data_IF_236873996419
#
_entry.id   IF_236873996419
#
_cell.length_a   1.000
_cell.length_b   1.000
_cell.length_c   1.000
_cell.angle_alpha   90.00
_cell.angle_beta   90.00
_cell.angle_gamma   90.00
#
_symmetry.space_group_name_H-M   'P 1'
#
loop_
_entity.id
_entity.type
_entity.pdbx_description
1 polymer ?
#
# COMPACT_ATOMS: atom_id res chain seq x y z
N UNK A 1 -3.98 -50.45 64.14
CA UNK A 1 -2.59 -49.36 64.12
C UNK A 1 -2.38 -48.96 63.15
N UNK A 2 -2.43 -47.65 62.10
CA UNK A 2 -1.52 -47.12 61.49
C UNK A 2 -2.53 -46.45 60.44
N UNK A 3 -2.87 -45.05 60.57
CA UNK A 3 -3.41 -44.00 60.14
C UNK A 3 -2.41 -43.36 59.75
N UNK A 4 -1.93 -43.31 58.14
CA UNK A 4 -1.09 -42.73 56.86
C UNK A 4 -1.78 -41.22 57.51
N UNK A 5 -1.03 -40.36 57.50
CA UNK A 5 -1.54 -38.88 57.48
C UNK A 5 -1.01 -37.89 56.42
N UNK A 6 -2.21 -37.78 55.90
CA UNK A 6 -1.26 -36.96 54.49
C UNK A 6 -0.39 -35.86 54.65
N UNK A 7 0.53 -35.54 53.97
CA UNK A 7 0.95 -34.20 54.40
C UNK A 7 -0.16 -33.07 53.50
N UNK A 8 -0.03 -32.15 54.00
CA UNK A 8 -0.94 -31.34 53.71
C UNK A 8 0.31 -30.56 52.21
N UNK A 9 -0.49 -30.26 51.16
CA UNK A 9 0.20 -29.64 50.04
C UNK A 9 0.81 -28.27 50.41
N UNK A 10 2.01 -27.66 50.10
CA UNK A 10 2.45 -26.10 50.26
C UNK A 10 1.22 -25.46 49.75
N UNK A 11 0.39 -24.92 50.61
CA UNK A 11 -0.24 -23.32 50.36
C UNK A 11 0.74 -22.41 50.15
N UNK A 12 0.45 -21.71 49.13
CA UNK A 12 1.32 -20.56 48.86
C UNK A 12 1.62 -20.28 47.66
N UNK A 13 0.59 -20.19 46.77
CA UNK A 13 0.50 -19.26 45.99
C UNK A 13 -0.68 -18.01 46.01
N UNK A 14 0.27 -16.91 46.40
CA UNK A 14 -0.43 -16.13 46.78
C UNK A 14 -1.28 -15.47 45.90
N UNK A 15 -2.57 -15.32 46.42
CA UNK A 15 -3.60 -14.53 45.16
C UNK A 15 -3.32 -13.20 45.12
N UNK A 16 -3.25 -13.06 44.01
CA UNK A 16 -3.41 -12.05 43.85
C UNK A 16 -4.43 -10.78 44.17
N UNK A 17 -4.94 -9.60 44.88
CA UNK A 17 -5.70 -9.03 44.85
C UNK A 17 -6.48 -9.23 43.40
N UNK A 18 -7.84 -9.09 43.69
CA UNK A 18 -8.79 -8.21 42.15
C UNK A 18 -8.61 -7.30 41.74
N UNK A 19 -8.14 -6.48 42.43
CA UNK A 19 -7.47 -4.81 41.98
C UNK A 19 -6.14 -5.17 41.69
N UNK A 20 -4.99 -5.51 42.14
CA UNK A 20 -3.91 -5.90 41.42
C UNK A 20 -3.96 -7.18 39.97
N UNK A 21 -5.02 -8.24 40.45
CA UNK A 21 -5.41 -8.31 38.93
C UNK A 21 -5.35 -7.32 37.81
N UNK A 22 -6.45 -6.29 37.73
CA UNK A 22 -7.22 -5.46 36.87
C UNK A 22 -5.81 -4.54 36.48
N UNK A 23 -5.02 -3.93 37.69
CA UNK A 23 -3.87 -3.13 37.31
C UNK A 23 -3.02 -4.08 36.57
N UNK A 24 -2.65 -5.20 37.15
CA UNK A 24 -1.52 -5.93 35.88
C UNK A 24 -1.75 -6.29 34.43
N UNK A 25 -3.25 -6.73 34.20
CA UNK A 25 -4.10 -6.79 32.71
C UNK A 25 -4.68 -5.24 32.43
N UNK A 26 -4.12 -4.46 32.95
CA UNK A 26 -4.53 -3.17 32.32
C UNK A 26 -3.13 -2.51 31.57
N UNK A 27 -2.19 -2.65 32.65
CA UNK A 27 -0.45 -2.30 32.10
C UNK A 27 0.31 -3.58 30.88
N UNK A 28 -0.37 -4.69 31.02
CA UNK A 28 -0.02 -5.49 29.77
C UNK A 28 -1.26 -5.54 28.55
N UNK A 29 -1.82 -4.47 28.90
CA UNK A 29 -2.80 -4.01 27.40
C UNK A 29 -2.56 -2.68 26.73
N UNK A 30 -1.64 -2.19 27.75
CA UNK A 30 -1.11 -0.86 26.97
C UNK A 30 0.46 -1.64 26.67
N UNK A 31 1.15 -2.12 27.59
CA UNK A 31 2.29 -2.54 26.78
C UNK A 31 1.94 -3.49 25.68
N UNK A 32 1.22 -4.33 25.24
CA UNK A 32 0.93 -4.62 23.86
C UNK A 32 0.39 -3.65 22.50
N UNK A 33 -0.67 -2.63 22.82
CA UNK A 33 -0.89 -1.41 22.08
C UNK A 33 0.25 -1.40 21.98
N UNK A 34 1.33 -0.74 22.51
CA UNK A 34 2.56 0.05 22.53
C UNK A 34 3.51 -0.58 21.48
N UNK A 35 3.50 -1.76 21.72
CA UNK A 35 4.42 -2.87 21.11
C UNK A 35 3.38 -2.43 19.56
N UNK A 36 2.57 -3.48 19.31
CA UNK A 36 1.75 -2.72 17.86
C UNK A 36 1.78 -1.99 17.00
N UNK A 37 1.89 -1.01 17.98
CA UNK A 37 2.37 0.28 17.19
C UNK A 37 4.05 0.61 16.84
N UNK A 38 5.13 0.23 17.75
CA UNK A 38 6.96 0.24 17.22
C UNK A 38 6.55 -1.11 16.47
N UNK A 39 5.67 -1.90 16.20
CA UNK A 39 6.42 -3.04 15.22
C UNK A 39 5.64 -2.65 14.00
N UNK A 40 4.63 -1.44 13.77
CA UNK A 40 3.99 -1.05 12.40
C UNK A 40 4.80 0.01 12.06
N UNK A 41 5.65 0.78 12.80
CA UNK A 41 6.35 2.29 12.80
C UNK A 41 7.87 1.01 11.95
N UNK A 42 8.28 0.54 12.49
CA UNK A 42 9.63 -0.36 11.82
C UNK A 42 8.78 -0.75 10.76
N UNK A 43 7.62 -1.71 10.62
CA UNK A 43 7.81 -2.21 9.10
C UNK A 43 7.36 -0.43 8.00
N UNK A 44 7.03 0.28 8.53
CA UNK A 44 6.72 1.11 7.38
C UNK A 44 7.77 2.11 7.81
N UNK A 45 8.97 1.75 8.28
CA UNK A 45 10.62 2.31 8.31
C UNK A 45 11.29 1.63 7.30
N UNK A 46 11.14 0.35 7.66
CA UNK A 46 11.95 -1.11 6.64
C UNK A 46 11.27 -0.68 5.25
N UNK A 47 10.04 -0.65 4.63
CA UNK A 47 9.16 -0.28 3.79
C UNK A 47 10.28 0.55 2.93
N UNK A 48 9.97 2.22 3.58
CA UNK A 48 10.76 2.87 3.10
C UNK A 48 12.12 2.74 2.62
N UNK A 49 12.74 2.13 3.55
CA UNK A 49 14.41 1.82 3.28
C UNK A 49 15.03 0.63 1.94
N UNK A 50 13.46 0.01 1.91
CA UNK A 50 13.93 -1.47 1.07
C UNK A 50 13.90 -1.00 -0.50
N UNK A 51 12.26 -0.09 -0.83
CA UNK A 51 12.04 -0.01 -1.99
C UNK A 51 13.01 0.72 -2.78
N UNK A 52 12.60 0.48 -3.88
CA UNK A 52 12.87 1.39 -4.89
C UNK A 52 12.32 3.04 -5.37
N UNK A 53 12.55 4.21 -5.13
CA UNK A 53 11.63 5.29 -4.52
C UNK A 53 12.28 6.17 -5.84
N UNK A 54 13.23 5.86 -7.13
CA UNK A 54 14.08 6.53 -7.61
C UNK A 54 15.29 7.09 -7.20
N UNK A 55 16.50 7.22 -8.31
CA UNK A 55 17.75 7.47 -7.85
C UNK A 55 17.78 8.69 -6.26
N UNK A 56 16.92 9.60 -6.67
CA UNK A 56 16.60 10.76 -5.57
C UNK A 56 15.55 10.60 -4.95
N UNK A 57 15.19 9.53 -4.77
CA UNK A 57 13.93 9.25 -4.15
C UNK A 57 12.31 9.87 -4.34
N UNK A 58 11.91 10.60 -5.65
CA UNK A 58 11.41 11.25 -5.73
C UNK A 58 9.81 10.39 -5.73
N UNK A 59 9.34 9.19 -6.16
CA UNK A 59 8.50 8.45 -5.51
C UNK A 59 7.89 8.10 -4.40
N UNK A 60 8.90 8.65 -3.47
CA UNK A 60 8.58 8.32 -1.84
C UNK A 60 7.43 9.64 -1.68
N UNK A 61 7.25 10.68 -2.37
CA UNK A 61 6.20 11.39 -2.39
C UNK A 61 4.67 11.01 -2.76
N UNK A 62 4.78 9.94 -3.35
CA UNK A 62 3.29 9.37 -3.65
C UNK A 62 3.13 7.92 -2.75
N UNK A 63 3.87 7.73 -1.76
CA UNK A 63 3.90 6.22 -1.20
C UNK A 63 2.29 6.53 -0.37
N UNK A 64 1.40 5.67 -0.32
CA UNK A 64 0.77 5.49 0.32
C UNK A 64 -0.73 6.35 0.02
N UNK A 65 -0.66 7.26 -1.21
CA UNK A 65 -1.84 8.09 -1.80
C UNK A 65 -2.69 7.48 -3.05
N UNK A 66 -4.07 7.17 -2.88
CA UNK A 66 -5.00 6.43 -3.17
C UNK A 66 -5.47 7.60 -3.99
N UNK A 67 -5.72 6.96 -5.84
CA UNK A 67 -6.18 7.80 -6.67
C UNK A 67 -7.32 6.58 -7.69
N UNK A 68 -8.47 7.24 -7.69
CA UNK A 68 -9.71 6.61 -8.18
C UNK A 68 -9.98 6.94 -9.38
N UNK A 69 -10.86 6.57 -10.34
CA UNK A 69 -11.60 6.68 -11.21
C UNK A 69 -13.04 5.67 -11.60
N UNK A 70 -13.99 6.24 -11.69
CA UNK A 70 -15.41 5.72 -12.46
C UNK A 70 -15.16 4.98 -13.61
N UNK A 71 -15.44 4.45 -14.23
CA UNK A 71 -15.57 3.80 -15.18
C UNK A 71 -16.83 2.56 -15.09
N UNK A 72 -17.18 2.82 -16.21
CA UNK A 72 -18.79 2.19 -15.92
C UNK A 72 -19.50 2.54 -14.78
N UNK A 73 -19.71 0.98 -14.47
CA UNK A 73 -20.13 0.71 -12.83
C UNK A 73 -19.23 1.15 -11.32
N UNK A 74 -18.06 0.67 -12.15
CA UNK A 74 -16.96 0.43 -11.36
C UNK A 74 -16.05 1.49 -10.98
N UNK A 75 -16.03 1.32 -9.25
CA UNK A 75 -14.77 2.29 -8.89
C UNK A 75 -13.66 1.77 -8.80
N UNK A 76 -12.27 2.17 -10.06
CA UNK A 76 -11.06 1.45 -9.43
C UNK A 76 -10.05 2.57 -8.71
N UNK A 77 -9.33 1.98 -7.83
CA UNK A 77 -9.04 2.48 -6.83
C UNK A 77 -6.82 2.24 -6.73
N UNK A 78 -6.10 2.83 -6.97
CA UNK A 78 -4.82 2.24 -7.15
C UNK A 78 -3.76 3.62 -6.07
N UNK A 79 -3.76 2.67 -4.84
CA UNK A 79 -2.73 3.64 -4.15
C UNK A 79 -1.20 2.94 -3.87
N UNK A 80 -0.62 3.73 -4.69
CA UNK A 80 0.89 3.81 -5.22
C UNK A 80 1.57 3.27 -4.21
N UNK A 81 2.33 2.38 -4.44
CA UNK A 81 3.28 1.37 -3.16
C UNK A 81 2.39 0.45 -2.56
N UNK A 82 1.51 0.46 -2.25
CA UNK A 82 0.69 -0.28 -1.64
C UNK A 82 -0.70 -1.89 -2.25
N UNK A 83 -1.77 -1.11 -3.28
CA UNK A 83 -2.50 -2.03 -4.03
C UNK A 83 -3.17 -1.19 -4.69
N UNK A 84 -4.21 -2.45 -5.42
CA UNK A 84 -4.78 -1.87 -6.29
C UNK A 84 -6.59 -2.73 -5.94
N UNK A 85 -7.50 -1.88 -6.27
CA UNK A 85 -8.51 -2.17 -5.99
C UNK A 85 -9.96 -1.80 -7.09
N UNK A 86 -10.81 -2.89 -7.28
CA UNK A 86 -12.34 -2.72 -8.15
C UNK A 86 -13.21 -2.66 -6.86
N UNK A 87 -14.13 -1.57 -6.91
CA UNK A 87 -15.29 -1.14 -5.78
C UNK A 87 -16.39 -1.60 -7.34
N UNK A 88 -17.80 -2.29 -6.28
CA UNK A 88 -19.03 -2.08 -7.30
C UNK A 88 -20.19 -2.37 -5.74
N UNK A 89 -20.21 -0.83 -5.47
CA UNK A 89 -21.48 -0.75 -4.64
C UNK A 89 -20.65 -0.98 -3.10
N UNK A 90 -20.90 -2.11 -2.41
CA UNK A 90 -20.57 -2.42 -1.52
C UNK A 90 -19.44 -3.71 -1.49
N UNK A 91 -19.28 -4.47 -2.40
CA UNK A 91 -17.89 -5.18 -3.00
C UNK A 91 -16.86 -4.85 -3.41
N UNK A 92 -16.04 -5.47 -3.38
CA UNK A 92 -14.69 -4.85 -3.39
C UNK A 92 -13.64 -6.01 -3.65
N UNK A 93 -13.32 -5.80 -5.03
CA UNK A 93 -12.01 -7.20 -5.39
C UNK A 93 -10.60 -6.15 -5.61
N UNK A 94 -9.75 -6.93 -5.27
CA UNK A 94 -8.31 -6.93 -5.06
C UNK A 94 -7.74 -7.13 -6.34
N UNK A 95 -7.07 -6.54 -6.67
CA UNK A 95 -6.45 -6.00 -7.76
C UNK A 95 -4.69 -6.13 -7.71
N UNK A 96 -4.52 -6.52 -6.95
CA UNK A 96 -3.05 -7.05 -6.66
C UNK A 96 -2.20 -6.05 -5.56
N UNK A 97 -1.68 -6.38 -4.89
CA UNK A 97 -0.33 -5.49 -4.15
C UNK A 97 0.36 -5.26 -4.89
N UNK A 98 1.37 -3.80 -4.53
CA UNK A 98 2.24 -3.31 -5.04
C UNK A 98 3.19 -4.65 -4.90
N UNK A 99 4.64 -4.59 -6.45
CA UNK A 99 5.30 -5.54 -6.41
C UNK A 99 6.55 -5.15 -6.81
N UNK A 100 6.66 -4.38 -7.79
CA UNK A 100 7.58 -4.26 -8.48
C UNK A 100 7.80 -2.89 -9.71
N UNK A 101 8.79 -2.45 -10.26
CA UNK A 101 8.47 -1.34 -11.08
C UNK A 101 9.01 -2.58 -12.36
N UNK A 102 7.95 -2.48 -14.00
CA UNK A 102 7.67 -3.38 -14.42
C UNK A 102 8.62 -2.95 -16.03
N UNK A 103 8.75 -3.33 -16.88
CA UNK A 103 9.21 -2.92 -18.74
C UNK A 103 8.01 -2.06 -19.43
N UNK A 104 8.79 -1.12 -19.57
CA UNK A 104 8.24 -0.26 -20.51
C UNK A 104 9.67 0.91 -20.51
N UNK A 105 9.28 2.03 -21.71
CA UNK A 105 10.23 3.60 -21.56
C UNK A 105 11.30 3.65 -21.09
N UNK A 106 11.15 3.61 -19.49
CA UNK A 106 12.10 3.93 -18.80
C UNK A 106 11.66 2.90 -17.27
N UNK A 107 12.60 2.52 -16.49
CA UNK A 107 12.68 1.76 -15.45
C UNK A 107 11.58 2.21 -14.91
N UNK A 108 11.34 3.59 -14.54
CA UNK A 108 10.10 4.35 -13.65
C UNK A 108 9.03 4.44 -14.26
N UNK A 109 8.37 3.70 -15.74
CA UNK A 109 7.26 3.88 -16.40
C UNK A 109 6.12 3.18 -15.92
N UNK A 110 6.52 2.21 -15.19
CA UNK A 110 5.32 0.91 -15.01
C UNK A 110 5.34 0.51 -13.59
N UNK A 111 4.81 0.73 -13.03
CA UNK A 111 4.36 -0.19 -11.81
C UNK A 111 3.44 -1.50 -11.87
N UNK A 112 4.13 -2.64 -11.26
CA UNK A 112 3.14 -4.04 -11.62
C UNK A 112 2.32 -4.04 -10.07
N UNK A 113 1.33 -4.45 -9.81
CA UNK A 113 0.60 -4.72 -9.14
C UNK A 113 -0.05 -6.11 -9.53
N UNK A 114 0.62 -7.31 -8.20
CA UNK A 114 0.42 -8.96 -8.52
C UNK A 114 -0.49 -9.50 -7.17
N UNK A 115 -1.12 -10.77 -7.27
CA UNK A 115 -1.06 -11.68 -6.58
C UNK A 115 -2.79 -10.82 -5.91
N UNK A 116 -3.35 -10.32 -6.60
CA UNK A 116 -5.32 -10.41 -6.26
C UNK A 116 -5.83 -11.32 -5.72
N UNK A 117 -6.95 -11.15 -5.86
CA UNK A 117 -8.05 -11.93 -5.55
C UNK A 117 -8.35 -12.59 -6.73
N UNK A 118 -8.76 -14.29 -6.45
CA UNK A 118 -8.59 -15.41 -7.23
C UNK A 118 -9.92 -15.20 -8.36
N UNK A 119 -9.20 -15.69 -9.82
CA UNK A 119 -10.21 -15.39 -10.39
C UNK A 119 -10.79 -16.43 -11.28
N UNK A 120 -12.26 -16.52 -11.21
CA UNK A 120 -13.25 -18.03 -12.32
C UNK A 120 -12.53 -17.51 -13.18
N UNK A 121 -11.61 -19.05 -13.81
CA UNK A 121 -11.05 -18.90 -15.15
C UNK A 121 -10.06 -18.19 -15.34
N UNK A 122 -9.31 -17.52 -14.98
CA UNK A 122 -8.16 -16.44 -14.66
C UNK A 122 -7.30 -16.61 -14.22
N UNK A 123 -6.51 -15.91 -14.27
CA UNK A 123 -4.75 -15.62 -13.28
C UNK A 123 -5.47 -15.25 -12.31
N UNK A 124 -4.91 -15.06 -10.70
CA UNK A 124 -4.87 -13.80 -9.79
C UNK A 124 -4.94 -12.52 -10.83
N UNK A 125 -5.85 -11.81 -10.07
CA UNK A 125 -5.99 -10.51 -10.64
C UNK A 125 -4.83 -9.67 -10.60
N UNK A 126 -4.70 -9.05 -10.95
CA UNK A 126 -3.13 -7.87 -11.47
C UNK A 126 -3.41 -6.85 -12.39
N UNK A 127 -2.76 -6.01 -11.73
CA UNK A 127 -2.79 -4.72 -12.89
C UNK A 127 -1.61 -4.03 -12.95
N UNK A 128 -1.35 -3.48 -14.15
CA UNK A 128 -0.03 -2.96 -14.76
C UNK A 128 -0.39 -1.37 -14.51
N UNK A 129 0.15 -0.33 -13.87
CA UNK A 129 0.19 0.88 -14.01
C UNK A 129 1.06 1.80 -14.89
N UNK A 130 0.47 2.04 -15.97
CA UNK A 130 1.73 2.86 -17.01
C UNK A 130 1.53 4.31 -16.86
N UNK A 131 2.88 5.10 -15.77
CA UNK A 131 2.93 6.56 -15.74
C UNK A 131 3.24 6.93 -16.80
N UNK A 132 2.31 8.21 -16.83
CA UNK A 132 2.50 9.02 -18.12
C UNK A 132 2.95 10.44 -17.30
N UNK A 133 3.79 11.44 -17.94
CA UNK A 133 3.93 12.95 -17.66
C UNK A 133 2.71 13.83 -18.07
N UNK A 134 2.54 14.72 -16.81
CA UNK A 134 1.85 15.20 -16.51
C UNK A 134 1.91 16.17 -15.60
N UNK A 135 1.04 17.32 -15.46
CA UNK A 135 0.68 18.36 -14.48
C UNK A 135 0.24 17.83 -12.75
N UNK A 136 -0.69 17.06 -12.96
CA UNK A 136 -1.30 16.83 -12.05
C UNK A 136 -1.26 15.22 -11.70
N UNK A 137 -1.13 14.63 -10.02
CA UNK A 137 -1.39 13.35 -9.76
C UNK A 137 -2.91 12.76 -9.73
N UNK A 138 -3.21 11.63 -11.12
CA UNK A 138 -4.54 11.42 -11.56
C UNK A 138 -4.30 9.65 -11.65
N UNK A 139 -5.75 9.18 -12.03
CA UNK A 139 -5.55 7.98 -12.91
C UNK A 139 -6.63 8.43 -14.10
N UNK A 140 -5.81 8.00 -14.86
CA UNK A 140 -6.24 8.70 -16.42
C UNK A 140 -7.60 7.61 -17.15
N UNK A 141 -7.03 6.42 -17.25
CA UNK A 141 -8.12 5.49 -17.73
C UNK A 141 -7.90 3.76 -16.84
N UNK A 142 -8.63 3.12 -17.27
CA UNK A 142 -8.47 1.63 -16.30
C UNK A 142 -9.82 0.83 -17.79
N UNK A 143 -8.53 0.12 -18.39
CA UNK A 143 -9.24 -1.15 -19.34
C UNK A 143 -8.67 -2.60 -18.61
N UNK A 144 -9.81 -3.57 -18.67
CA UNK A 144 -9.33 -4.76 -18.62
C UNK A 144 -8.93 -5.41 -20.02
N UNK A 145 -7.83 -5.46 -20.47
CA UNK A 145 -7.74 -5.96 -21.87
C UNK A 145 -7.67 -7.76 -21.54
N UNK A 146 -7.83 -8.38 -20.83
CA UNK A 146 -7.88 -9.54 -20.86
C UNK A 146 -8.50 -10.24 -19.51
N UNK A 147 -9.39 -11.22 -19.34
CA UNK A 147 -10.11 -11.59 -18.21
C UNK A 147 -9.03 -11.11 -16.53
N UNK A 148 -9.38 -10.42 -15.76
CA UNK A 148 -9.27 -10.32 -14.61
C UNK A 148 -7.45 -10.00 -14.55
N UNK A 149 -6.84 -9.13 -16.31
CA UNK A 149 -5.81 -8.51 -15.95
C UNK A 149 -5.76 -7.37 -16.75
N UNK A 150 -5.73 -5.87 -15.67
CA UNK A 150 -6.37 -4.99 -15.18
C UNK A 150 -4.89 -3.71 -16.25
N UNK A 151 -4.69 -3.00 -16.83
CA UNK A 151 -4.57 -2.02 -17.26
C UNK A 151 -4.96 -0.57 -17.06
N UNK A 152 -4.12 0.55 -16.46
CA UNK A 152 -4.35 1.49 -16.05
C UNK A 152 -2.81 2.96 -16.41
N UNK A 153 -3.72 4.15 -16.86
CA UNK A 153 -2.53 4.90 -16.91
C UNK A 153 -3.16 6.38 -15.79
N UNK A 154 -1.66 6.68 -15.24
CA UNK A 154 -1.38 7.42 -13.99
C UNK A 154 -0.57 8.56 -14.63
N UNK A 155 -1.28 9.77 -14.99
CA UNK A 155 -0.75 10.99 -14.97
C UNK A 155 0.25 11.74 -13.77
N UNK A 156 1.61 11.67 -13.69
CA UNK A 156 2.20 12.35 -12.76
C UNK A 156 2.89 12.91 -13.28
N UNK A 157 3.11 14.52 -12.53
CA UNK A 157 4.63 14.98 -12.37
C UNK A 157 6.05 14.06 -12.66
N UNK A 158 5.74 13.30 -11.97
CA UNK A 158 7.06 12.75 -11.02
C UNK A 158 7.74 11.87 -12.60
N UNK A 159 6.52 11.37 -13.38
CA UNK A 159 7.18 10.64 -14.82
C UNK A 159 7.69 12.03 -16.00
N UNK A 160 7.63 13.05 -15.81
CA UNK A 160 8.39 13.81 -16.84
C UNK A 160 10.09 13.58 -16.53
N UNK A 161 10.52 13.68 -17.16
CA UNK A 161 12.16 13.96 -17.74
C UNK A 161 12.60 15.48 -17.62
N UNK A 162 13.89 15.78 -17.55
CA UNK A 162 14.60 16.80 -17.45
C UNK A 162 14.47 17.55 -18.83
N UNK A 163 14.54 16.31 -19.73
CA UNK A 163 14.18 16.78 -21.32
C UNK A 163 13.15 17.65 -21.77
N UNK A 164 11.93 16.98 -21.29
CA UNK A 164 10.33 16.91 -20.86
C UNK A 164 10.32 18.63 -20.44
N UNK A 165 10.66 18.70 -19.08
CA UNK A 165 10.52 20.16 -18.72
C UNK A 165 11.18 20.64 -19.50
N UNK A 166 12.18 20.76 -19.74
CA UNK A 166 13.01 21.90 -20.73
C UNK A 166 11.82 22.13 -22.07
N UNK A 167 11.93 21.14 -22.58
CA UNK A 167 11.18 21.25 -23.90
C UNK A 167 9.81 22.21 -24.06
N UNK A 168 9.06 22.01 -22.20
CA UNK A 168 8.30 22.58 -22.11
C UNK A 168 8.00 23.89 -22.05
N UNK A 169 9.48 24.08 -21.09
CA UNK A 169 9.75 25.91 -21.13
C UNK A 169 10.17 26.55 -22.12
N UNK A 170 10.74 25.62 -23.13
CA UNK A 170 11.10 26.41 -24.65
C UNK A 170 9.97 26.70 -25.61
N UNK A 171 8.84 25.81 -25.22
CA UNK A 171 7.71 25.61 -26.43
C UNK A 171 6.77 27.37 -25.53
N UNK A 172 6.54 27.41 -24.02
CA UNK A 172 6.49 28.19 -23.33
C UNK A 172 6.77 30.03 -23.54
N UNK A 173 8.26 29.69 -23.83
CA UNK A 173 8.83 30.87 -23.97
C UNK A 173 8.66 31.54 -25.45
N UNK A 174 8.55 30.15 -27.00
CA UNK A 174 7.87 30.61 -27.82
C UNK A 174 6.96 31.02 -28.29
N UNK A 175 5.64 30.59 -27.19
CA UNK A 175 4.83 31.44 -27.43
C UNK A 175 4.02 32.92 -27.02
N UNK A 176 4.78 33.04 -25.42
CA UNK A 176 4.98 34.18 -25.40
C UNK A 176 5.67 35.24 -25.83
N UNK A 177 6.48 35.11 -26.59
CA UNK A 177 7.69 35.63 -27.16
C UNK A 177 6.87 36.03 -28.56
N UNK A 178 6.03 35.68 -29.15
CA UNK A 178 4.79 35.90 -30.12
C UNK A 178 3.49 36.48 -29.94
N UNK A 179 3.56 37.64 -28.93
CA UNK A 179 2.66 37.92 -28.11
C UNK A 179 3.05 39.99 -27.93
#
# INVERSE_FOLDING_TARGET
GGGQAAEPAPEHVTSLSEQELILVRNEKNEVESAKRSLEKERSDAEEVLHNDWSPDGAFLALKDKCFSANIQQYTYEVCMFDNAKQKEGHSSSDLGAWGEWGEGDSKYSVMRYKDGGGCWQGPPRSMKVSLLCGEDDYLVSVAEPSKCVYEAEFMTPLACSAEMAQAAKEQLAAMTAGH
#
